data_IF_263186657032
#
_entry.id   IF_263186657032
#
_cell.length_a   1.000
_cell.length_b   1.000
_cell.length_c   1.000
_cell.angle_alpha   90.00
_cell.angle_beta   90.00
_cell.angle_gamma   90.00
#
_symmetry.space_group_name_H-M   'P 1'
#
loop_
_entity.id
_entity.type
_entity.pdbx_description
1 polymer ?
#
# COMPACT_ATOMS: atom_id res chain seq x y z
N UNK A 1 -28.97 -37.80 6.30
CA UNK A 1 -29.70 -36.66 8.43
C UNK A 1 -28.66 -36.23 9.21
N UNK A 2 -27.60 -37.02 10.14
CA UNK A 2 -26.48 -36.76 10.62
C UNK A 2 -25.01 -36.13 10.13
N UNK A 3 -24.98 -36.63 8.85
CA UNK A 3 -23.76 -35.86 7.65
C UNK A 3 -24.31 -34.66 7.35
N UNK A 4 -25.44 -34.16 6.77
CA UNK A 4 -26.04 -32.91 6.84
C UNK A 4 -25.95 -31.99 7.55
N UNK A 5 -26.05 -32.24 8.42
CA UNK A 5 -26.10 -31.23 9.60
C UNK A 5 -24.81 -30.98 10.13
N UNK A 6 -23.99 -32.15 10.19
CA UNK A 6 -22.31 -31.80 10.44
C UNK A 6 -21.50 -31.04 9.35
N UNK A 7 -21.92 -31.29 7.88
CA UNK A 7 -21.61 -30.73 7.13
C UNK A 7 -21.96 -28.87 7.28
N UNK A 8 -23.51 -28.86 7.33
CA UNK A 8 -23.78 -27.68 7.47
C UNK A 8 -23.02 -26.88 8.76
N UNK A 9 -22.53 -27.49 10.09
CA UNK A 9 -22.08 -26.68 11.18
C UNK A 9 -20.72 -26.18 10.24
N UNK A 10 -19.62 -27.38 9.59
CA UNK A 10 -18.73 -27.12 8.70
C UNK A 10 -18.63 -25.99 7.75
N UNK A 11 -19.29 -26.00 6.91
CA UNK A 11 -20.03 -24.74 5.80
C UNK A 11 -20.00 -23.61 6.87
N UNK A 12 -21.24 -23.08 8.15
CA UNK A 12 -21.41 -22.45 8.54
C UNK A 12 -20.35 -21.40 8.92
N UNK A 13 -18.92 -21.89 10.00
CA UNK A 13 -17.68 -22.03 10.19
C UNK A 13 -17.01 -21.27 9.27
N UNK A 14 -16.48 -22.17 8.37
CA UNK A 14 -15.62 -21.71 7.16
C UNK A 14 -16.30 -20.48 6.66
N UNK A 15 -17.65 -19.93 6.27
CA UNK A 15 -17.87 -18.95 5.55
C UNK A 15 -17.96 -17.76 6.36
N UNK A 16 -18.35 -17.80 7.92
CA UNK A 16 -17.78 -16.66 9.33
C UNK A 16 -16.47 -16.20 8.95
N UNK A 17 -15.66 -17.17 8.91
CA UNK A 17 -14.13 -17.32 9.30
C UNK A 17 -13.64 -16.79 7.75
N UNK A 18 -13.93 -17.20 6.64
CA UNK A 18 -12.91 -16.65 5.50
C UNK A 18 -13.30 -15.40 4.98
N UNK A 19 -14.06 -14.06 5.66
CA UNK A 19 -13.64 -12.78 4.60
C UNK A 19 -12.70 -12.56 5.92
N UNK A 20 -12.18 -13.11 7.28
CA UNK A 20 -11.06 -12.64 8.34
C UNK A 20 -9.60 -13.25 7.96
N UNK A 21 -9.59 -14.65 7.26
CA UNK A 21 -8.78 -15.20 6.87
C UNK A 21 -8.13 -14.31 5.19
N UNK A 22 -9.44 -14.41 4.85
CA UNK A 22 -8.82 -13.56 3.29
C UNK A 22 -8.00 -12.43 3.59
N UNK A 23 -8.69 -11.39 4.04
CA UNK A 23 -8.10 -9.99 4.63
C UNK A 23 -6.81 -10.49 5.35
N UNK A 24 -6.41 -11.21 6.38
CA UNK A 24 -5.53 -11.55 7.01
C UNK A 24 -4.50 -11.80 5.96
N UNK A 25 -4.70 -12.68 4.79
CA UNK A 25 -3.65 -12.94 4.08
C UNK A 25 -3.58 -12.30 3.40
N UNK A 26 -4.38 -11.35 2.66
CA UNK A 26 -4.03 -10.30 1.44
C UNK A 26 -2.83 -8.84 2.38
N UNK A 27 -3.50 -9.23 3.26
CA UNK A 27 -2.67 -8.31 4.52
C UNK A 27 -0.82 -8.66 5.01
N UNK A 28 -0.63 -9.60 5.14
CA UNK A 28 0.14 -9.92 4.79
C UNK A 28 1.21 -10.52 4.01
N UNK A 29 0.21 -10.81 2.55
CA UNK A 29 1.21 -11.03 1.20
C UNK A 29 1.53 -10.02 0.92
N UNK A 30 0.63 -8.82 1.10
CA UNK A 30 0.21 -7.36 0.33
C UNK A 30 1.51 -6.75 1.35
N UNK A 31 1.88 -7.40 2.58
CA UNK A 31 2.96 -6.19 3.25
C UNK A 31 2.65 -4.95 3.58
N UNK A 32 1.07 -4.99 4.44
CA UNK A 32 0.48 -3.91 4.50
C UNK A 32 1.08 -2.80 5.79
N UNK A 33 1.75 -3.05 5.90
CA UNK A 33 2.87 -2.59 7.24
C UNK A 33 3.83 -1.37 6.22
N UNK A 34 4.18 -1.57 5.08
CA UNK A 34 5.00 -1.12 4.41
C UNK A 34 4.30 -0.37 3.22
N UNK A 35 3.45 -1.50 2.11
CA UNK A 35 2.60 -0.72 1.27
C UNK A 35 1.67 -0.01 1.79
N UNK A 36 0.65 -0.05 2.67
CA UNK A 36 -0.44 0.51 3.51
C UNK A 36 -1.44 -0.96 2.51
N UNK A 37 -2.28 0.36 2.19
CA UNK A 37 -3.82 -0.02 1.61
C UNK A 37 -3.50 -0.55 0.24
N UNK A 38 -2.51 0.04 -0.22
CA UNK A 38 -1.30 -0.72 -1.59
C UNK A 38 -1.62 -2.19 -1.92
N UNK A 39 -1.49 -2.90 -0.85
CA UNK A 39 -0.61 -4.13 -0.71
C UNK A 39 -1.42 -4.73 -0.55
N UNK A 40 -2.47 -4.30 0.30
CA UNK A 40 -4.12 -5.09 0.95
C UNK A 40 -5.11 -5.26 -0.90
N UNK A 41 -4.93 -4.38 -1.68
CA UNK A 41 -5.46 -3.94 -3.02
C UNK A 41 -4.94 -5.01 -3.67
N UNK A 42 -3.41 -5.07 -3.88
CA UNK A 42 -3.02 -5.78 -5.31
C UNK A 42 -3.39 -7.54 -4.60
N UNK A 43 -3.52 -7.70 -3.26
CA UNK A 43 -3.61 -9.45 -2.96
C UNK A 43 -5.34 -9.67 -3.01
N UNK A 44 -6.39 -8.75 -2.83
CA UNK A 44 -7.45 -8.75 -2.08
C UNK A 44 -8.40 -9.33 -3.25
N UNK A 45 -8.00 -9.87 -4.55
CA UNK A 45 -8.49 -11.31 -5.52
C UNK A 45 -8.42 -12.77 -4.52
N UNK A 46 -7.66 -12.49 -3.67
CA UNK A 46 -7.47 -13.95 -3.24
C UNK A 46 -8.86 -13.86 -2.34
N UNK A 47 -9.78 -13.31 -1.69
CA UNK A 47 -11.10 -12.88 -1.07
C UNK A 47 -11.70 -13.86 -1.99
N UNK A 48 -11.76 -13.38 -3.15
CA UNK A 48 -12.76 -14.34 -4.49
C UNK A 48 -12.54 -15.84 -4.29
N UNK A 49 -11.31 -16.49 -3.88
CA UNK A 49 -11.32 -17.98 -3.79
C UNK A 49 -12.29 -18.45 -2.60
N UNK A 50 -12.76 -17.80 -2.12
CA UNK A 50 -13.67 -18.28 -0.06
C UNK A 50 -15.04 -18.13 -1.25
N UNK A 51 -15.68 -17.54 -2.00
CA UNK A 51 -16.77 -17.70 -2.51
C UNK A 51 -17.66 -18.92 -2.55
N UNK A 52 -16.96 -20.34 -3.15
CA UNK A 52 -17.83 -21.58 -3.80
C UNK A 52 -17.73 -21.55 -1.88
N UNK A 53 -17.04 -21.28 -0.87
CA UNK A 53 -17.40 -21.78 0.44
C UNK A 53 -18.62 -20.96 0.71
N UNK A 54 -19.40 -20.19 0.09
CA UNK A 54 -20.30 -19.10 0.07
C UNK A 54 -21.79 -19.87 0.04
N UNK A 55 -21.39 -20.46 -1.40
CA UNK A 55 -22.17 -20.96 -2.17
C UNK A 55 -22.59 -22.06 -2.10
N UNK A 56 -21.39 -22.84 -1.54
CA UNK A 56 -22.11 -24.12 -0.80
C UNK A 56 -22.97 -24.19 0.33
N UNK A 57 -22.16 -23.43 1.68
CA UNK A 57 -23.56 -23.02 2.66
C UNK A 57 -24.41 -22.64 2.27
N UNK A 58 -25.03 -21.40 1.20
CA UNK A 58 -26.25 -21.10 0.70
C UNK A 58 -27.24 -22.53 0.41
N UNK A 59 -26.40 -23.68 -0.55
CA UNK A 59 -26.88 -24.73 -1.13
C UNK A 59 -27.06 -25.60 0.21
N UNK A 60 -26.22 -25.98 0.66
CA UNK A 60 -26.60 -27.25 2.26
C UNK A 60 -27.64 -26.44 3.05
N UNK A 61 -27.91 -25.03 3.39
CA UNK A 61 -28.99 -24.18 4.36
C UNK A 61 -30.45 -24.60 3.53
N UNK A 62 -30.27 -24.61 1.68
CA UNK A 62 -31.20 -25.11 1.38
C UNK A 62 -31.31 -26.21 1.40
N UNK A 63 -31.22 -26.93 1.54
CA UNK A 63 -31.40 -28.96 1.34
C UNK A 63 -31.88 -28.53 3.03
N UNK A 64 -31.30 -28.10 4.46
CA UNK A 64 -31.43 -28.18 5.87
C UNK A 64 -32.79 -27.72 5.49
N UNK A 65 -33.19 -26.63 5.06
CA UNK A 65 -35.16 -26.18 5.16
C UNK A 65 -35.55 -27.08 4.47
N UNK A 66 -35.35 -27.66 3.58
CA UNK A 66 -36.11 -29.02 3.08
C UNK A 66 -36.49 -30.03 3.61
N UNK A 67 -35.59 -30.08 4.61
CA UNK A 67 -35.69 -31.03 5.78
C UNK A 67 -35.98 -30.85 7.11
N UNK A 68 -36.62 -30.09 6.96
CA UNK A 68 -36.73 -29.04 8.19
C UNK A 68 -36.29 -29.27 9.59
N UNK A 69 -34.60 -29.03 9.14
CA UNK A 69 -33.31 -28.67 10.13
C UNK A 69 -32.91 -27.05 10.55
N UNK A 70 -32.35 -26.92 11.24
CA UNK A 70 -31.95 -25.85 11.73
C UNK A 70 -31.01 -25.02 10.43
N UNK A 71 -31.38 -24.08 9.19
CA UNK A 71 -30.88 -23.57 8.78
C UNK A 71 -30.62 -22.03 8.26
N UNK A 72 -31.17 -21.35 9.15
CA UNK A 72 -31.37 -19.89 9.10
C UNK A 72 -29.53 -19.67 9.30
N UNK A 73 -28.96 -20.07 10.08
CA UNK A 73 -28.02 -19.92 10.39
C UNK A 73 -26.55 -19.97 9.32
N UNK A 74 -26.61 -20.69 8.41
CA UNK A 74 -25.70 -21.26 7.16
C UNK A 74 -26.53 -19.65 6.02
N UNK A 75 -27.44 -19.39 6.11
CA UNK A 75 -27.64 -18.66 4.76
C UNK A 75 -27.78 -17.19 5.65
N UNK A 76 -28.01 -16.73 6.72
CA UNK A 76 -27.67 -15.54 7.34
C UNK A 76 -26.16 -15.37 7.28
N UNK A 77 -25.12 -15.94 7.46
CA UNK A 77 -23.88 -16.19 7.23
C UNK A 77 -23.15 -16.24 6.22
N UNK A 78 -24.06 -16.61 5.04
CA UNK A 78 -23.55 -16.35 3.52
C UNK A 78 -24.15 -15.52 3.00
N UNK A 79 -25.15 -14.45 3.36
CA UNK A 79 -25.61 -13.11 2.88
C UNK A 79 -24.81 -12.60 3.55
N UNK A 80 -24.31 -12.45 4.61
CA UNK A 80 -23.48 -11.40 5.02
C UNK A 80 -22.00 -12.02 4.54
N UNK A 81 -21.05 -12.95 4.09
CA UNK A 81 -19.76 -13.21 4.09
C UNK A 81 -19.81 -12.76 2.85
N UNK A 82 -20.39 -13.44 1.94
CA UNK A 82 -20.37 -13.18 0.24
C UNK A 82 -20.32 -11.95 -0.45
N UNK A 83 -21.21 -10.74 0.28
CA UNK A 83 -20.81 -9.60 -0.18
C UNK A 83 -19.49 -9.10 0.23
N UNK A 84 -19.78 -8.89 1.37
CA UNK A 84 -18.21 -8.67 1.42
C UNK A 84 -16.88 -9.73 0.66
N UNK A 85 -16.60 -10.58 0.50
CA UNK A 85 -16.19 -11.24 -0.42
C UNK A 85 -15.92 -10.64 -1.88
N UNK A 86 -17.00 -10.46 -2.63
CA UNK A 86 -16.93 -9.82 -3.69
C UNK A 86 -16.47 -8.37 -3.53
N UNK A 87 -16.96 -7.17 -3.17
CA UNK A 87 -16.76 -6.23 -2.58
C UNK A 87 -15.11 -6.10 -2.39
N UNK A 88 -14.42 -6.88 -1.79
CA UNK A 88 -12.96 -6.35 -1.17
C UNK A 88 -12.41 -7.45 -2.46
N UNK A 89 -12.64 -8.43 -2.64
CA UNK A 89 -12.29 -9.26 -3.61
C UNK A 89 -12.11 -8.45 -4.91
N UNK A 90 -13.13 -7.46 -5.45
CA UNK A 90 -13.47 -6.69 -6.50
C UNK A 90 -12.47 -5.08 -6.29
N UNK A 91 -11.66 -4.74 -4.98
CA UNK A 91 -10.57 -3.59 -4.81
C UNK A 91 -9.59 -3.49 -5.96
N UNK A 92 -9.25 -4.71 -6.36
CA UNK A 92 -7.92 -4.60 -6.99
C UNK A 92 -8.38 -4.18 -9.00
N UNK A 93 -9.72 -4.58 -9.01
CA UNK A 93 -10.18 -4.11 -10.33
C UNK A 93 -10.48 -3.10 -10.37
N UNK A 94 -11.15 -2.07 -9.51
CA UNK A 94 -11.72 -0.71 -9.79
C UNK A 94 -10.58 0.64 -9.64
N UNK A 95 -9.44 -0.10 -8.81
CA UNK A 95 -8.36 0.80 -8.69
C UNK A 95 -7.37 0.51 -9.42
N UNK A 96 -7.67 1.95 -10.61
CA UNK A 96 -6.78 1.83 -11.67
C UNK A 96 -5.51 3.07 -12.00
N UNK A 97 -5.73 3.21 -10.13
CA UNK A 97 -3.81 4.72 -10.11
C UNK A 97 -3.30 3.79 -9.10
N UNK A 98 -3.38 2.09 -8.99
CA UNK A 98 -2.27 1.51 -8.31
C UNK A 98 -1.39 0.64 -9.51
N UNK A 99 -0.44 1.26 -9.59
CA UNK A 99 0.93 0.51 -10.63
C UNK A 99 1.54 -0.36 -9.38
N UNK A 100 2.44 -1.57 -10.49
CA UNK A 100 3.03 -2.07 -9.88
C UNK A 100 4.35 -2.76 -10.62
N UNK A 101 4.85 -1.49 -11.36
CA UNK A 101 5.84 -1.44 -12.12
C UNK A 101 6.87 -0.79 -12.20
N UNK A 102 8.52 -1.26 -12.10
CA UNK A 102 9.54 -0.49 -11.75
C UNK A 102 9.72 0.39 -12.98
N UNK A 103 9.12 0.65 -13.95
CA UNK A 103 9.73 1.83 -15.25
C UNK A 103 9.65 3.40 -14.52
N UNK A 104 8.72 3.65 -13.26
CA UNK A 104 8.88 4.60 -12.49
C UNK A 104 10.30 4.42 -11.59
N UNK A 105 10.76 3.69 -11.21
CA UNK A 105 12.04 3.71 -10.73
C UNK A 105 13.17 4.22 -11.35
N UNK A 106 13.25 3.40 -12.48
CA UNK A 106 14.73 3.81 -13.47
C UNK A 106 14.37 5.62 -13.73
N UNK A 107 13.15 6.27 -13.99
CA UNK A 107 13.14 7.30 -14.46
C UNK A 107 13.77 7.95 -13.20
N UNK A 108 12.83 8.13 -12.01
CA UNK A 108 13.24 8.47 -10.71
C UNK A 108 14.80 8.66 -10.07
N UNK A 109 15.57 7.61 -10.67
CA UNK A 109 17.00 7.40 -10.58
C UNK A 109 17.40 8.04 -11.75
N UNK A 110 17.22 8.50 -12.92
CA UNK A 110 17.80 9.28 -14.03
C UNK A 110 17.48 10.73 -13.84
N UNK A 111 16.62 11.36 -13.14
CA UNK A 111 15.86 12.38 -12.90
C UNK A 111 16.68 12.85 -11.98
N UNK A 112 17.26 12.19 -10.78
CA UNK A 112 17.77 12.52 -9.57
C UNK A 112 19.18 12.24 -9.28
N UNK A 113 19.64 11.53 -10.69
CA UNK A 113 20.99 11.19 -10.59
C UNK A 113 22.09 10.37 -9.37
N UNK A 114 20.65 9.33 -8.73
CA UNK A 114 21.40 8.44 -7.87
C UNK A 114 20.89 6.90 -8.28
N UNK A 115 21.22 5.93 -7.67
CA UNK A 115 21.05 4.81 -7.39
C UNK A 115 20.03 4.16 -6.51
N UNK A 116 19.19 3.29 -7.14
CA UNK A 116 18.46 2.42 -6.14
C UNK A 116 18.49 1.24 -5.90
N UNK A 117 18.20 0.24 -4.69
CA UNK A 117 18.57 -1.51 -5.18
C UNK A 117 17.85 -1.74 -5.98
N UNK A 118 18.40 -3.24 -6.43
CA UNK A 118 17.41 -3.48 -7.79
C UNK A 118 16.36 -4.59 -7.05
N UNK A 119 16.60 -5.32 -6.49
CA UNK A 119 16.00 -6.59 -6.01
C UNK A 119 14.86 -6.13 -4.59
N UNK A 120 13.90 -5.63 -5.49
CA UNK A 120 12.94 -4.42 -4.94
C UNK A 120 11.30 -4.91 -5.56
N UNK A 121 10.12 -4.60 -4.35
CA UNK A 121 9.37 -4.80 -4.30
C UNK A 121 8.25 -3.06 -4.71
N UNK A 122 7.84 -2.80 -5.33
CA UNK A 122 7.08 -1.53 -5.94
C UNK A 122 5.53 -1.21 -5.71
N UNK A 123 5.33 -0.61 -5.26
CA UNK A 123 3.55 -0.24 -5.06
C UNK A 123 3.22 1.29 -5.78
N UNK A 124 2.86 2.20 -6.92
CA UNK A 124 3.16 3.64 -6.83
C UNK A 124 1.43 3.64 -6.79
N UNK A 125 1.00 4.71 -6.20
CA UNK A 125 -0.36 5.36 -6.09
C UNK A 125 -0.14 6.43 -6.95
N UNK A 126 -1.09 6.39 -7.85
CA UNK A 126 -1.12 8.13 -8.67
C UNK A 126 -2.19 9.14 -8.18
N UNK A 127 -2.05 10.26 -8.22
CA UNK A 127 -3.11 10.66 -7.60
C UNK A 127 -3.05 12.23 -8.65
N UNK A 128 -3.47 13.19 -8.26
CA UNK A 128 -3.98 14.26 -9.79
C UNK A 128 -3.01 14.72 -9.60
N UNK A 129 -1.91 15.41 -8.68
CA UNK A 129 -1.11 16.12 -8.19
C UNK A 129 0.55 16.03 -8.03
N UNK A 130 0.54 14.82 -7.73
CA UNK A 130 1.73 13.77 -7.76
C UNK A 130 1.58 12.21 -7.41
N UNK A 131 2.73 11.53 -7.60
CA UNK A 131 2.53 9.98 -7.18
C UNK A 131 3.28 10.05 -6.32
N UNK A 132 3.00 8.93 -5.28
CA UNK A 132 3.28 8.12 -3.97
C UNK A 132 4.16 6.43 -4.69
N UNK A 133 5.11 6.40 -4.42
CA UNK A 133 5.64 4.66 -4.70
C UNK A 133 6.08 4.39 -3.78
N UNK A 134 6.01 3.79 -2.83
CA UNK A 134 6.59 2.38 -2.09
C UNK A 134 7.28 1.51 -2.48
N UNK A 135 8.46 1.59 -1.73
CA UNK A 135 9.22 0.29 -2.57
C UNK A 135 10.12 -0.28 -1.21
N UNK A 136 9.86 -1.74 -1.10
CA UNK A 136 10.43 -2.74 -0.45
C UNK A 136 11.75 -3.09 -0.93
N UNK A 137 12.88 -3.06 -0.45
CA UNK A 137 14.26 -4.08 -0.80
C UNK A 137 13.98 -5.33 -0.04
N UNK A 138 13.84 -6.28 -0.92
CA UNK A 138 13.65 -7.49 -0.62
C UNK A 138 15.10 -8.46 -0.14
N UNK A 139 16.14 -8.00 -0.99
CA UNK A 139 17.45 -9.18 -0.17
C UNK A 139 18.52 -8.13 0.53
N UNK A 140 18.58 -8.63 1.72
CA UNK A 140 19.46 -8.23 2.64
C UNK A 140 21.45 -8.12 2.33
N UNK A 141 21.90 -8.66 1.60
CA UNK A 141 22.86 -7.81 0.37
C UNK A 141 22.92 -6.50 -0.23
N UNK A 142 21.90 -6.42 -0.57
CA UNK A 142 21.24 -5.12 -1.44
C UNK A 142 21.18 -4.07 -0.41
N UNK A 143 20.40 -4.35 0.80
CA UNK A 143 19.93 -3.50 1.67
C UNK A 143 21.54 -3.27 2.34
N UNK A 144 22.33 -4.04 2.73
CA UNK A 144 23.60 -3.58 3.41
C UNK A 144 24.27 -2.37 2.84
N UNK A 145 24.02 -2.72 1.26
CA UNK A 145 24.96 -1.99 -0.15
C UNK A 145 24.76 -1.01 0.21
N UNK A 146 22.82 -1.02 -0.17
CA UNK A 146 22.03 0.60 -0.29
C UNK A 146 22.60 1.53 0.85
N UNK A 147 22.07 0.74 2.58
CA UNK A 147 22.98 1.62 3.48
C UNK A 147 24.09 1.94 3.55
N UNK A 148 25.15 1.60 3.03
CA UNK A 148 26.17 2.11 2.94
C UNK A 148 26.76 3.00 2.18
N UNK A 149 26.17 2.71 0.93
CA UNK A 149 26.12 4.26 0.04
C UNK A 149 25.27 5.38 0.35
N UNK A 150 24.25 5.15 1.25
CA UNK A 150 23.39 6.41 1.78
C UNK A 150 24.62 6.89 3.01
N UNK A 151 25.30 6.33 3.62
CA UNK A 151 25.98 6.75 4.56
C UNK A 151 27.58 7.75 4.02
N UNK A 152 27.39 7.68 2.72
CA UNK A 152 28.55 7.25 2.36
C UNK A 152 28.52 8.79 1.19
N UNK A 153 26.92 9.13 1.01
CA UNK A 153 26.49 9.76 0.17
C UNK A 153 26.71 11.45 1.09
N UNK A 154 26.49 12.17 -0.02
CA UNK A 154 26.98 13.51 0.65
C UNK A 154 24.80 14.27 0.28
N UNK A 155 24.53 13.23 -0.33
CA UNK A 155 22.82 13.69 -1.11
C UNK A 155 21.86 13.53 0.14
N UNK A 156 22.39 12.59 0.83
CA UNK A 156 21.25 11.95 2.07
C UNK A 156 21.22 13.09 3.66
N UNK A 157 20.36 13.68 3.83
CA UNK A 157 20.27 14.26 5.34
C UNK A 157 19.73 12.94 6.38
N UNK A 158 20.05 13.51 7.53
CA UNK A 158 19.37 12.21 8.89
C UNK A 158 18.78 13.14 9.26
N UNK A 159 18.31 14.27 9.03
CA UNK A 159 17.31 15.23 10.26
C UNK A 159 16.75 15.92 8.59
N UNK A 160 15.38 15.90 8.81
CA UNK A 160 14.33 16.17 7.74
C UNK A 160 14.62 18.27 8.65
N UNK A 161 14.49 18.84 7.75
CA UNK A 161 13.99 20.35 7.95
C UNK A 161 13.01 20.76 7.89
N UNK A 162 12.35 21.36 9.01
CA UNK A 162 11.03 22.08 9.18
C UNK A 162 10.21 22.23 8.04
N UNK A 163 11.15 23.29 7.27
CA UNK A 163 10.06 23.55 6.19
C UNK A 163 9.88 22.73 5.08
N UNK A 164 10.43 22.37 4.88
CA UNK A 164 10.42 20.88 3.67
C UNK A 164 9.19 19.90 4.39
N UNK A 165 9.86 19.19 5.79
CA UNK A 165 8.43 18.75 6.07
C UNK A 165 7.21 19.39 6.18
N UNK A 166 6.97 20.48 6.54
CA UNK A 166 5.82 21.39 6.12
C UNK A 166 5.42 21.38 4.84
N UNK A 167 5.93 21.35 3.85
CA UNK A 167 5.35 21.58 2.58
C UNK A 167 5.03 20.31 2.12
N UNK A 168 5.64 18.98 2.05
CA UNK A 168 5.01 17.47 2.19
C UNK A 168 3.67 17.39 1.93
N UNK A 169 3.40 16.01 1.05
CA UNK A 169 1.66 15.67 1.52
C UNK A 169 1.72 15.04 3.46
N UNK A 170 0.15 15.43 3.23
CA UNK A 170 -0.20 14.87 4.88
C UNK A 170 0.50 13.83 4.92
N UNK A 171 0.56 12.90 3.97
CA UNK A 171 0.59 11.17 4.37
C UNK A 171 1.66 11.15 4.52
N UNK A 172 2.97 11.64 3.98
CA UNK A 172 4.34 11.78 4.42
C UNK A 172 4.93 12.28 5.48
N UNK A 173 3.91 13.46 5.68
CA UNK A 173 4.49 14.51 6.81
C UNK A 173 4.15 13.25 8.32
N UNK A 174 3.57 12.21 8.49
CA UNK A 174 2.46 11.43 9.61
C UNK A 174 3.49 10.41 9.63
N UNK A 175 4.13 10.05 8.57
CA UNK A 175 5.10 9.21 8.34
C UNK A 175 6.69 9.62 8.50
N UNK A 176 7.11 10.51 8.55
CA UNK A 176 8.26 11.59 8.78
C UNK A 176 9.43 11.35 9.92
N UNK A 177 8.68 10.57 11.09
CA UNK A 177 9.35 10.53 12.03
C UNK A 177 10.25 8.79 12.32
N UNK A 178 9.68 7.95 10.83
CA UNK A 178 10.03 6.64 11.06
C UNK A 178 11.28 6.50 10.20
N UNK A 179 11.32 7.72 9.29
CA UNK A 179 12.60 7.44 8.25
C UNK A 179 14.08 8.19 8.85
N UNK A 180 14.65 7.39 8.89
CA UNK A 180 15.89 7.46 9.28
C UNK A 180 16.70 8.32 8.30
N UNK A 181 16.57 8.56 7.35
CA UNK A 181 17.30 8.99 6.06
C UNK A 181 16.49 9.67 4.59
N UNK A 182 16.63 10.77 4.40
CA UNK A 182 16.00 11.59 3.22
C UNK A 182 16.64 12.40 1.91
N UNK A 183 16.55 12.51 0.91
CA UNK A 183 16.69 13.15 -0.21
C UNK A 183 15.42 14.23 -0.39
N UNK A 184 15.59 15.39 -0.58
CA UNK A 184 14.80 16.41 -1.04
C UNK A 184 15.37 16.73 -2.21
N UNK A 185 15.13 16.87 -3.87
CA UNK A 185 15.48 17.08 -5.02
C UNK A 185 14.34 18.51 -5.58
N UNK A 186 14.88 19.71 -5.70
CA UNK A 186 14.08 20.52 -6.13
C UNK A 186 13.82 20.51 -8.02
N UNK A 187 13.03 19.74 -8.94
CA UNK A 187 13.58 19.33 -9.96
C UNK A 187 13.53 21.06 -10.95
N UNK A 188 13.10 22.19 -10.38
CA UNK A 188 12.86 22.98 -11.06
C UNK A 188 14.34 24.36 -10.85
N UNK A 189 14.88 24.13 -9.89
CA UNK A 189 16.06 24.45 -9.55
C UNK A 189 17.11 23.58 -10.07
N UNK A 190 17.16 22.45 -9.85
CA UNK A 190 18.03 21.45 -9.95
C UNK A 190 19.32 21.14 -8.50
N UNK A 191 18.72 21.55 -8.02
CA UNK A 191 19.42 21.51 -6.42
C UNK A 191 18.58 20.46 -5.35
N UNK A 192 19.57 19.82 -4.46
CA UNK A 192 19.06 18.85 -3.44
C UNK A 192 19.26 20.09 -2.22
N UNK A 193 18.50 19.37 -1.14
CA UNK A 193 17.66 19.54 0.13
C UNK A 193 18.02 21.04 0.31
N UNK A 194 17.22 21.75 -0.89
CA UNK A 194 17.40 23.25 -0.59
C UNK A 194 16.00 23.58 -0.42
N UNK A 195 15.41 24.40 1.16
CA UNK A 195 14.51 24.50 1.63
C UNK A 195 13.93 25.97 1.00
N UNK A 196 14.84 26.70 0.33
CA UNK A 196 14.67 27.77 0.07
C UNK A 196 13.92 28.21 -1.07
N UNK A 197 12.36 28.28 -0.61
CA UNK A 197 10.98 28.04 -1.95
C UNK A 197 10.82 29.87 -1.99
N UNK A 198 11.32 30.48 -2.60
CA UNK A 198 11.41 32.25 -2.80
C UNK A 198 10.63 32.03 -3.79
N UNK A 199 9.51 32.42 -3.54
CA UNK A 199 8.19 32.73 -4.47
C UNK A 199 8.26 32.27 -5.90
N UNK A 200 7.20 31.35 -6.07
CA UNK A 200 6.83 30.27 -7.27
C UNK A 200 6.58 28.93 -7.33
N UNK A 201 6.05 28.41 -8.07
CA UNK A 201 5.89 27.41 -8.53
C UNK A 201 7.03 26.05 -8.18
N UNK A 202 7.38 25.38 -7.43
CA UNK A 202 8.24 24.32 -7.55
C UNK A 202 7.96 22.99 -7.53
N UNK A 203 8.17 22.47 -9.17
CA UNK A 203 8.41 20.91 -8.97
C UNK A 203 9.47 20.28 -7.95
N UNK A 204 9.31 19.42 -7.26
CA UNK A 204 9.75 18.27 -6.61
C UNK A 204 9.75 17.09 -6.60
N UNK A 205 11.08 16.25 -5.95
CA UNK A 205 11.17 15.07 -5.68
C UNK A 205 11.53 14.78 -3.84
N UNK A 206 11.04 13.69 -3.48
CA UNK A 206 11.18 13.51 -2.22
C UNK A 206 11.58 11.67 -2.04
N UNK A 207 12.40 11.30 -1.47
CA UNK A 207 12.72 10.23 -1.18
C UNK A 207 13.20 9.73 0.36
N UNK A 208 12.77 9.30 0.64
CA UNK A 208 12.66 8.96 2.55
C UNK A 208 12.91 7.43 2.62
N UNK A 209 14.03 7.04 3.35
CA UNK A 209 14.36 5.79 3.91
C UNK A 209 14.02 5.50 4.84
N UNK A 210 13.68 4.21 5.64
CA UNK A 210 13.06 3.23 6.60
C UNK A 210 13.77 2.07 6.89
N UNK A 211 14.64 2.35 7.72
CA UNK A 211 15.74 1.43 7.96
C UNK A 211 15.43 -0.03 8.38
N UNK A 212 14.55 0.02 9.26
CA UNK A 212 13.62 -0.95 10.33
C UNK A 212 12.94 -1.74 9.58
N UNK A 213 12.28 -0.85 8.48
CA UNK A 213 11.24 -1.68 7.29
C UNK A 213 11.95 -2.36 6.12
N UNK A 214 12.91 -1.87 5.94
CA UNK A 214 13.76 -1.42 4.76
C UNK A 214 12.67 -1.06 3.36
N UNK A 215 12.47 -0.08 3.95
CA UNK A 215 11.31 0.90 3.06
C UNK A 215 11.80 2.17 2.49
N UNK A 216 11.55 2.18 0.98
CA UNK A 216 12.13 3.57 0.56
C UNK A 216 10.32 4.08 -0.13
N UNK A 217 9.63 5.82 0.78
CA UNK A 217 9.31 6.33 0.39
C UNK A 217 9.39 7.07 -0.82
N UNK A 218 8.76 7.18 -2.09
CA UNK A 218 9.48 8.21 -3.40
C UNK A 218 7.99 9.25 -3.73
N UNK A 219 8.21 10.22 -3.63
CA UNK A 219 7.17 10.83 -3.76
C UNK A 219 7.56 11.74 -4.82
N UNK A 220 6.82 11.64 -6.45
CA UNK A 220 7.35 12.61 -7.64
C UNK A 220 6.15 12.99 -7.76
N UNK A 221 6.32 14.31 -9.11
CA UNK A 221 5.67 15.06 -9.48
C UNK A 221 5.08 16.01 -8.79
N UNK A 222 5.25 16.30 -7.42
CA UNK A 222 4.76 17.09 -6.41
C UNK A 222 5.10 18.29 -6.38
N UNK A 223 3.87 19.56 -6.89
CA UNK A 223 3.86 21.11 -7.00
C UNK A 223 3.89 21.68 -5.99
N UNK A 224 5.20 22.21 -5.06
CA UNK A 224 4.43 23.26 -4.05
C UNK A 224 4.16 24.89 -4.78
N UNK A 225 3.14 25.05 -4.42
CA UNK A 225 2.92 26.37 -4.57
C UNK A 225 2.86 26.97 -3.23
N UNK A 226 3.78 28.05 -3.81
CA UNK A 226 3.66 29.23 -3.13
C UNK A 226 2.50 29.80 -2.48
N UNK A 227 2.22 30.18 -1.80
CA UNK A 227 0.76 30.87 -1.19
C UNK A 227 1.25 32.50 -1.11
N UNK A 228 1.11 33.31 -2.05
CA UNK A 228 1.39 34.63 -2.12
C UNK A 228 0.39 35.87 -1.36
N UNK A 229 0.25 35.17 0.18
CA UNK A 229 -1.11 35.47 0.90
C UNK A 229 -0.44 35.55 2.24
N UNK A 230 0.70 35.97 2.19
CA UNK A 230 1.05 36.49 3.86
C UNK A 230 1.19 37.86 3.48
N UNK A 231 0.16 38.29 3.34
CA UNK A 231 0.07 40.19 3.71
C UNK A 231 0.08 39.87 5.26
N UNK A 232 1.41 40.03 5.80
CA UNK A 232 1.48 41.09 6.87
C UNK A 232 0.29 42.09 7.05
#
# INVERSE_FOLDING_TARGET
MKKEKVLGNILFWMTLISPMISFSLASMIGEAEIFGVAGIIRYSWLMILFIPVGILSILIGLQLKKNKQKYKKNLIVAFISLPLLIIFGSCRFIDSNISYDTDNIITIENKMNIELPREIKIATSKRDSYDISYVKITDNKSKEKFEQEIKNSQLWEDELDFYIKSVLPYEIQIQSDNFEYFIFYNVTTGQYNDSNFAKGNYKVMFIAYDCDLQKLVILDNYEIKSNSKSKV
#
